data_IF_126309493791
#
_entry.id   IF_126309493791
#
_cell.length_a   1.000
_cell.length_b   1.000
_cell.length_c   1.000
_cell.angle_alpha   90.00
_cell.angle_beta   90.00
_cell.angle_gamma   90.00
#
_symmetry.space_group_name_H-M   'P 1'
#
loop_
_entity.id
_entity.type
_entity.pdbx_description
1 polymer ?
#
# COMPACT_ATOMS: atom_id res chain seq x y z
N UNK A 1 -3.32 -15.02 3.02
CA UNK A 1 -3.66 -16.54 3.72
C UNK A 1 -2.84 -16.54 4.83
N UNK A 2 -3.45 -16.89 6.10
CA UNK A 2 -2.76 -17.04 7.05
C UNK A 2 -1.75 -17.91 7.52
N UNK A 3 -0.82 -18.57 7.75
CA UNK A 3 -0.26 -19.49 8.35
C UNK A 3 -0.65 -20.64 8.56
N UNK A 4 -2.16 -21.24 8.73
CA UNK A 4 -2.26 -22.28 8.82
C UNK A 4 -3.24 -22.40 7.45
N UNK A 5 -3.32 -21.51 6.80
CA UNK A 5 -4.18 -21.58 5.61
C UNK A 5 -3.16 -21.97 4.63
N UNK A 6 -1.98 -21.10 4.75
CA UNK A 6 -0.69 -21.45 4.04
C UNK A 6 -0.23 -23.02 3.91
N UNK A 7 -0.26 -23.35 5.51
CA UNK A 7 0.32 -25.01 5.15
C UNK A 7 -1.16 -25.85 4.78
N UNK A 8 -2.14 -25.57 4.99
CA UNK A 8 -3.94 -26.05 4.48
C UNK A 8 -3.66 -26.08 2.93
N UNK A 9 -3.17 -25.29 2.29
CA UNK A 9 -3.54 -25.30 0.82
C UNK A 9 -1.90 -25.68 -0.06
N UNK A 10 -1.13 -25.80 0.94
CA UNK A 10 0.24 -26.33 -0.13
C UNK A 10 -0.21 -28.16 0.32
N UNK A 11 -0.88 -28.39 1.50
CA UNK A 11 -1.37 -29.55 2.04
C UNK A 11 -2.24 -30.34 0.94
N UNK A 12 -3.07 -29.62 0.25
CA UNK A 12 -4.63 -30.02 -0.31
C UNK A 12 -4.48 -30.02 -1.68
N UNK A 13 -3.70 -28.73 -2.25
CA UNK A 13 -3.23 -28.43 -3.61
C UNK A 13 -1.74 -29.01 -4.64
N UNK A 14 -2.19 -30.05 -5.24
CA UNK A 14 -0.76 -30.43 -6.13
C UNK A 14 -0.38 -29.17 -6.46
N UNK A 15 -1.14 -28.06 -7.24
CA UNK A 15 -0.40 -27.34 -8.19
C UNK A 15 0.59 -26.51 -7.08
N UNK A 16 0.03 -26.57 -5.67
CA UNK A 16 0.87 -25.15 -4.71
C UNK A 16 2.45 -26.52 -4.32
N UNK A 17 2.10 -27.73 -3.98
CA UNK A 17 3.32 -28.99 -4.39
C UNK A 17 4.14 -28.69 -5.14
N UNK A 18 4.00 -28.99 -6.53
CA UNK A 18 4.46 -28.54 -7.66
C UNK A 18 5.15 -27.42 -7.99
N UNK A 19 4.34 -26.42 -7.39
CA UNK A 19 5.08 -24.76 -7.14
C UNK A 19 6.40 -24.60 -6.59
N UNK A 20 6.45 -25.42 -5.19
CA UNK A 20 7.18 -25.63 -4.48
C UNK A 20 8.35 -26.58 -4.38
N UNK A 21 8.54 -27.30 -5.57
CA UNK A 21 8.89 -28.51 -5.97
C UNK A 21 9.09 -29.70 -4.54
N UNK A 22 7.35 -29.81 -4.48
CA UNK A 22 7.41 -30.65 -3.28
C UNK A 22 6.46 -32.30 -3.80
N UNK A 23 6.92 -33.29 -3.62
CA UNK A 23 6.53 -34.39 -4.04
C UNK A 23 5.10 -35.01 -2.90
N UNK A 24 4.01 -36.01 -3.15
CA UNK A 24 3.33 -36.33 -2.31
C UNK A 24 3.70 -36.80 -1.04
N UNK A 25 5.00 -37.49 -0.73
CA UNK A 25 5.51 -37.80 0.41
C UNK A 25 6.41 -36.66 1.24
N UNK A 26 6.64 -35.37 0.48
CA UNK A 26 7.16 -34.81 1.20
C UNK A 26 7.00 -34.01 2.21
N UNK A 27 7.50 -33.57 3.35
CA UNK A 27 7.20 -32.96 4.72
C UNK A 27 7.09 -31.62 4.35
N UNK A 28 5.65 -31.22 4.07
CA UNK A 28 5.26 -29.71 4.02
C UNK A 28 5.37 -29.08 4.92
N UNK A 29 6.08 -27.45 4.68
CA UNK A 29 6.01 -26.62 5.85
C UNK A 29 4.86 -26.10 6.75
N UNK A 30 4.80 -26.68 7.70
CA UNK A 30 3.98 -26.20 8.78
C UNK A 30 3.87 -25.10 9.16
N UNK A 31 2.80 -24.19 9.91
CA UNK A 31 2.38 -23.19 9.96
C UNK A 31 3.45 -22.36 11.02
N UNK A 32 3.91 -23.37 11.91
CA UNK A 32 5.83 -22.83 12.16
C UNK A 32 6.82 -22.75 11.44
N UNK A 33 6.63 -23.16 10.84
CA UNK A 33 7.54 -22.82 10.40
C UNK A 33 7.91 -21.80 9.21
N UNK A 34 6.48 -21.54 8.58
CA UNK A 34 6.19 -20.43 7.71
C UNK A 34 6.15 -19.07 8.72
N UNK A 35 6.14 -19.20 9.91
CA UNK A 35 5.97 -18.28 11.24
C UNK A 35 7.53 -18.01 11.39
N UNK A 36 8.32 -18.75 11.39
CA UNK A 36 9.80 -18.58 11.59
C UNK A 36 10.31 -17.97 10.29
N UNK A 37 10.04 -18.87 9.46
CA UNK A 37 11.01 -18.38 8.15
C UNK A 37 10.42 -16.36 7.85
N UNK A 38 9.56 -16.10 8.33
CA UNK A 38 8.97 -14.50 8.33
C UNK A 38 9.72 -13.58 9.16
N UNK A 39 9.81 -14.36 10.49
CA UNK A 39 10.34 -13.59 11.95
C UNK A 39 12.22 -13.71 11.56
N UNK A 40 12.48 -14.61 10.45
CA UNK A 40 13.87 -14.63 9.83
C UNK A 40 14.19 -13.58 9.04
N UNK A 41 13.21 -13.13 8.32
CA UNK A 41 12.90 -12.12 7.59
C UNK A 41 12.58 -10.71 7.90
N UNK A 42 11.63 -10.32 9.17
CA UNK A 42 11.86 -9.48 9.54
C UNK A 42 13.50 -9.48 11.00
N UNK A 43 13.71 -10.28 11.81
CA UNK A 43 15.21 -9.68 11.97
C UNK A 43 16.35 -9.38 11.00
N UNK A 44 16.16 -10.42 9.94
CA UNK A 44 17.15 -9.80 9.24
C UNK A 44 17.32 -8.56 8.44
N UNK A 45 16.18 -7.81 8.11
CA UNK A 45 15.83 -6.81 7.79
C UNK A 45 15.73 -7.00 6.29
N UNK A 46 15.04 -8.13 5.46
CA UNK A 46 15.62 -8.86 4.44
C UNK A 46 14.63 -7.53 3.29
N UNK A 47 13.78 -7.50 3.53
CA UNK A 47 12.55 -6.89 2.48
C UNK A 47 13.06 -5.87 1.69
N UNK A 48 13.84 -5.05 2.39
CA UNK A 48 14.53 -3.98 1.11
C UNK A 48 15.83 -4.39 0.42
N UNK A 49 16.83 -5.74 1.08
CA UNK A 49 17.62 -6.56 -0.12
C UNK A 49 16.77 -7.04 -1.07
N UNK A 50 15.46 -7.51 -0.51
CA UNK A 50 15.05 -8.40 -1.74
C UNK A 50 13.95 -7.87 -2.78
N UNK A 51 13.77 -6.04 -2.28
CA UNK A 51 13.06 -5.24 -2.86
C UNK A 51 13.77 -4.71 -4.32
N UNK A 52 15.09 -4.25 -3.62
CA UNK A 52 16.07 -4.10 -4.60
C UNK A 52 16.75 -4.53 -5.60
N UNK A 53 16.94 -6.04 -4.80
CA UNK A 53 17.42 -7.34 -5.82
C UNK A 53 16.31 -7.61 -7.25
N UNK A 54 14.59 -7.70 -6.83
CA UNK A 54 13.97 -7.53 -7.93
C UNK A 54 13.97 -6.61 -8.57
N UNK A 55 14.15 -5.21 -8.45
CA UNK A 55 14.04 -3.76 -8.94
C UNK A 55 15.34 -3.97 -9.85
N UNK A 56 16.39 -4.53 -9.56
CA UNK A 56 17.85 -4.60 -10.35
C UNK A 56 17.78 -6.00 -11.55
N UNK A 57 16.56 -7.20 -11.22
CA UNK A 57 16.12 -7.94 -12.33
C UNK A 57 15.21 -7.25 -13.13
N UNK A 58 14.88 -6.25 -12.99
CA UNK A 58 13.70 -5.53 -14.06
C UNK A 58 14.25 -4.77 -14.35
N UNK A 59 15.49 -3.80 -13.83
CA UNK A 59 15.93 -2.90 -14.81
C UNK A 59 17.08 -3.75 -16.28
N UNK A 60 17.84 -5.01 -15.57
CA UNK A 60 18.28 -5.83 -16.71
C UNK A 60 17.41 -6.24 -17.66
N UNK A 61 16.57 -6.53 -17.52
CA UNK A 61 15.06 -6.78 -17.98
C UNK A 61 14.64 -5.87 -19.25
N UNK A 62 15.43 -4.73 -19.16
CA UNK A 62 14.93 -3.55 -19.96
C UNK A 62 13.40 -2.85 -19.26
N UNK A 63 12.84 -2.89 -18.39
CA UNK A 63 11.66 -2.03 -17.67
C UNK A 63 12.10 -0.85 -16.38
N UNK A 64 12.83 -0.33 -16.99
CA UNK A 64 12.98 1.02 -16.21
C UNK A 64 11.48 1.81 -16.25
N UNK A 65 11.70 2.49 -14.89
CA UNK A 65 10.87 3.95 -14.94
C UNK A 65 11.06 4.72 -15.86
N UNK A 66 10.75 4.73 -17.17
CA UNK A 66 10.70 5.68 -18.65
C UNK A 66 9.31 6.44 -18.34
N UNK A 67 8.17 6.26 -17.70
CA UNK A 67 6.94 6.68 -17.65
C UNK A 67 6.53 7.70 -16.82
N UNK A 68 7.87 8.07 -16.14
CA UNK A 68 7.68 8.95 -14.60
C UNK A 68 7.05 7.64 -13.40
N UNK A 69 6.69 8.99 -12.78
CA UNK A 69 6.47 7.62 -11.01
C UNK A 69 4.87 8.12 -10.37
N UNK A 70 4.23 7.48 -9.78
CA UNK A 70 3.17 7.44 -9.04
C UNK A 70 3.35 7.15 -7.59
N UNK A 71 3.58 8.08 -6.64
CA UNK A 71 3.10 7.75 -5.09
C UNK A 71 1.73 7.63 -4.75
N UNK A 72 1.60 6.96 -4.17
CA UNK A 72 0.21 6.54 -3.43
C UNK A 72 0.27 5.91 -2.14
N UNK A 73 -0.55 5.73 -1.34
CA UNK A 73 -1.16 4.62 -0.41
C UNK A 73 -2.44 4.01 -0.02
N UNK A 74 -2.50 2.81 -0.13
CA UNK A 74 -3.67 1.99 0.66
C UNK A 74 -3.33 1.10 1.89
N UNK A 75 -4.52 1.53 2.69
CA UNK A 75 -4.71 1.00 3.87
C UNK A 75 -4.80 -0.43 3.73
N UNK A 76 -4.12 -1.28 4.74
CA UNK A 76 -4.26 -2.73 4.58
C UNK A 76 -4.71 -2.90 5.99
N UNK A 77 -6.08 -3.78 6.42
CA UNK A 77 -6.81 -3.98 7.51
C UNK A 77 -6.15 -5.09 8.13
N UNK A 78 -5.94 -4.67 9.60
CA UNK A 78 -5.67 -6.10 10.95
C UNK A 78 -7.06 -6.08 11.72
N UNK A 79 -6.88 -6.96 11.99
CA UNK A 79 -8.17 -7.64 13.34
C UNK A 79 -8.62 -6.55 14.16
N UNK A 80 -9.51 -5.74 14.08
CA UNK A 80 -9.89 -4.52 15.00
C UNK A 80 -9.74 -5.32 16.87
N UNK A 81 -9.49 -4.57 17.40
CA UNK A 81 -9.10 -4.80 18.83
C UNK A 81 -10.24 -3.94 20.17
N UNK A 82 -10.56 -4.87 20.73
CA UNK A 82 -11.66 -4.23 21.64
C UNK A 82 -10.54 -4.06 23.05
N UNK A 83 -10.24 -2.29 23.18
CA UNK A 83 -9.33 -1.59 24.02
C UNK A 83 -10.55 -0.84 24.41
N UNK A 84 -10.06 -1.03 25.90
CA UNK A 84 -10.75 0.11 26.65
C UNK A 84 -10.20 1.75 26.26
N UNK A 85 -10.98 2.82 26.95
CA UNK A 85 -10.45 4.85 26.53
C UNK A 85 -9.37 4.44 27.15
N UNK A 86 -8.91 4.02 28.26
CA UNK A 86 -7.69 3.90 29.06
C UNK A 86 -6.57 3.56 28.20
N UNK A 87 -6.88 2.27 28.02
CA UNK A 87 -5.75 1.39 26.85
C UNK A 87 -5.34 2.12 25.37
N UNK A 88 -6.40 2.44 25.29
CA UNK A 88 -6.10 3.64 24.14
C UNK A 88 -5.26 4.52 23.95
N UNK A 89 -5.41 5.25 25.29
CA UNK A 89 -4.70 6.31 25.54
C UNK A 89 -2.88 6.09 26.02
N UNK A 90 -3.02 5.10 26.83
CA UNK A 90 -1.08 4.16 26.55
C UNK A 90 -0.80 3.73 25.28
N UNK A 91 -1.38 3.25 24.78
CA UNK A 91 -1.19 2.52 23.45
C UNK A 91 -0.66 3.87 22.65
N UNK A 92 -1.70 5.04 22.72
CA UNK A 92 -1.26 6.06 21.85
C UNK A 92 -0.05 6.87 22.09
N UNK A 93 0.58 7.01 23.12
CA UNK A 93 1.04 7.80 23.91
C UNK A 93 2.57 6.65 23.94
N UNK A 94 2.60 5.70 23.60
CA UNK A 94 3.91 4.79 23.36
C UNK A 94 3.83 4.05 24.38
N UNK A 95 3.06 4.25 25.26
CA UNK A 95 2.87 3.06 26.90
C UNK A 95 2.22 1.53 26.49
N UNK A 96 3.05 0.92 26.97
CA UNK A 96 2.29 -1.22 26.96
C UNK A 96 1.40 -1.04 28.13
N UNK A 97 0.05 -1.05 27.91
CA UNK A 97 -0.88 -0.98 29.03
C UNK A 97 -0.38 -2.43 29.98
N UNK A 98 -0.88 -2.44 31.46
CA UNK A 98 -0.51 -3.12 32.06
C UNK A 98 -1.24 -4.61 32.20
N UNK A 99 -1.05 -5.23 30.76
CA UNK A 99 -1.76 -6.46 30.45
C UNK A 99 -0.67 -7.60 31.21
N UNK A 100 -1.52 -8.61 31.37
CA UNK A 100 -0.76 -9.94 31.47
C UNK A 100 -0.15 -10.50 30.69
N UNK A 101 1.02 -10.79 30.31
CA UNK A 101 1.87 -11.81 29.23
C UNK A 101 1.21 -12.19 28.28
N UNK A 102 -0.10 -13.06 28.67
CA UNK A 102 -0.96 -13.50 27.42
C UNK A 102 -1.64 -13.22 26.97
N UNK A 103 -2.36 -11.81 27.18
CA UNK A 103 -3.06 -10.75 27.04
C UNK A 103 -2.41 -9.81 25.88
N UNK A 104 -1.26 -9.53 26.43
CA UNK A 104 -0.31 -8.24 26.01
C UNK A 104 0.13 -8.99 24.25
N UNK A 105 0.59 -10.55 24.43
CA UNK A 105 0.85 -11.62 22.92
C UNK A 105 -0.27 -11.08 21.85
N UNK A 106 -1.29 -11.02 22.55
CA UNK A 106 -2.54 -11.01 21.57
C UNK A 106 -2.70 -10.04 21.02
N UNK A 107 -2.42 -8.62 21.50
CA UNK A 107 -2.66 -6.97 21.04
C UNK A 107 -1.70 -6.62 20.07
N UNK A 108 -1.71 -5.75 19.67
CA UNK A 108 -0.86 -5.00 18.52
C UNK A 108 -0.94 -3.77 18.93
N UNK A 109 -0.34 -3.20 19.61
CA UNK A 109 0.17 -1.97 19.86
C UNK A 109 0.92 -0.93 18.83
N UNK A 110 1.17 -1.68 17.66
CA UNK A 110 1.44 -1.10 16.96
C UNK A 110 0.53 -0.40 15.32
N UNK A 111 -0.32 -1.29 15.26
CA UNK A 111 -1.19 -0.96 14.45
C UNK A 111 -2.44 -0.01 14.87
N UNK A 112 -2.75 1.15 14.08
CA UNK A 112 -3.45 2.22 14.37
C UNK A 112 -4.94 2.35 13.29
N UNK A 113 -6.05 3.40 14.01
CA UNK A 113 -7.16 4.01 13.59
C UNK A 113 -7.24 4.50 12.54
N UNK A 114 -7.71 4.73 11.26
CA UNK A 114 -7.85 5.73 10.52
C UNK A 114 -8.98 5.54 10.08
N UNK A 115 -9.62 6.74 9.22
CA UNK A 115 -10.95 7.32 8.46
C UNK A 115 -10.48 7.10 6.63
N UNK A 116 -11.10 6.12 6.50
CA UNK A 116 -11.46 6.22 5.37
C UNK A 116 -12.39 7.46 4.46
N UNK A 117 -12.31 7.92 3.45
CA UNK A 117 -13.51 8.77 2.98
C UNK A 117 -13.54 8.09 2.23
N UNK A 118 -14.72 7.06 1.53
CA UNK A 118 -15.71 6.75 0.67
C UNK A 118 -16.72 7.61 -0.04
N UNK A 119 -16.98 7.50 -1.55
CA UNK A 119 -18.23 8.16 -1.80
C UNK A 119 -19.54 7.86 -1.60
N UNK A 120 -20.42 8.19 -0.77
CA UNK A 120 -21.74 8.55 -0.81
C UNK A 120 -22.51 8.22 -2.13
N UNK A 121 -23.42 7.65 -2.88
CA UNK A 121 -24.49 8.00 -3.07
C UNK A 121 -24.96 9.90 -3.37
N UNK A 122 -24.69 10.42 -4.32
CA UNK A 122 -25.59 11.40 -4.24
C UNK A 122 -26.72 11.40 -3.98
N UNK A 123 -27.23 12.46 -2.45
CA UNK A 123 -28.81 12.44 -2.82
C UNK A 123 -29.45 13.33 -3.33
N UNK A 124 -31.10 13.43 -4.07
CA UNK A 124 -31.21 14.62 -4.62
C UNK A 124 -31.60 15.74 -3.19
N UNK A 125 -31.38 16.75 -3.18
CA UNK A 125 -31.41 17.55 -2.03
C UNK A 125 -31.82 19.18 -3.00
N UNK A 126 -32.77 19.60 -1.53
CA UNK A 126 -33.53 20.87 -2.43
C UNK A 126 -32.53 22.33 -2.40
N UNK A 127 -31.95 22.99 -3.56
CA UNK A 127 -31.39 23.91 -3.65
C UNK A 127 -32.19 25.14 -3.71
N UNK A 128 -31.75 26.09 -3.37
CA UNK A 128 -32.76 27.63 -2.99
C UNK A 128 -33.09 28.34 -3.81
N UNK A 129 -32.52 27.63 -5.24
CA UNK A 129 -32.46 28.44 -6.51
C UNK A 129 -32.76 27.58 -7.54
N UNK A 130 -33.54 26.30 -7.23
CA UNK A 130 -34.26 25.52 -8.74
C UNK A 130 -33.16 24.74 -9.16
N UNK A 131 -31.44 24.91 -8.46
CA UNK A 131 -31.08 23.80 -9.70
C UNK A 131 -30.54 22.82 -8.63
N UNK A 132 -30.53 21.31 -9.29
CA UNK A 132 -29.93 19.95 -8.52
C UNK A 132 -28.49 20.24 -8.21
N UNK A 133 -28.46 20.57 -6.84
CA UNK A 133 -27.34 20.79 -5.80
C UNK A 133 -26.93 19.02 -5.48
N UNK A 134 -26.40 18.15 -6.16
CA UNK A 134 -26.10 16.80 -5.77
C UNK A 134 -24.84 17.16 -4.94
N UNK A 135 -25.47 16.58 -3.57
CA UNK A 135 -24.33 16.68 -2.10
C UNK A 135 -24.14 15.18 -2.50
N UNK A 136 -22.97 15.06 -2.71
CA UNK A 136 -21.91 13.88 -2.33
C UNK A 136 -21.95 13.79 -0.36
N UNK A 137 -22.17 13.08 0.54
CA UNK A 137 -21.76 13.31 1.62
C UNK A 137 -20.64 12.23 1.64
N UNK A 138 -19.65 12.42 1.77
CA UNK A 138 -18.54 11.06 1.84
C UNK A 138 -18.74 10.47 3.05
N UNK A 139 -18.67 9.10 2.93
CA UNK A 139 -19.28 8.24 4.17
C UNK A 139 -17.66 8.17 4.69
N UNK A 140 -17.36 8.54 6.05
CA UNK A 140 -16.37 7.81 7.05
C UNK A 140 -16.31 6.65 7.35
N UNK A 141 -15.67 5.85 6.88
CA UNK A 141 -15.38 4.44 7.10
C UNK A 141 -14.38 4.23 7.95
N UNK A 142 -13.97 4.08 8.84
CA UNK A 142 -12.72 3.94 10.08
C UNK A 142 -11.90 2.27 8.96
N UNK A 143 -11.32 2.52 9.75
CA UNK A 143 -10.28 1.02 9.33
C UNK A 143 -8.80 1.27 10.40
N UNK A 144 -8.40 -0.23 10.61
CA UNK A 144 -7.79 -0.80 11.74
C UNK A 144 -6.74 -0.85 10.90
N UNK A 145 -5.59 -0.75 11.14
CA UNK A 145 -4.42 -1.43 10.57
C UNK A 145 -3.21 -0.60 10.18
N UNK A 146 -2.41 -1.19 8.92
CA UNK A 146 -1.33 -0.49 8.35
C UNK A 146 -1.84 0.04 7.06
N UNK A 147 -0.42 1.12 6.16
CA UNK A 147 -0.35 1.35 5.20
C UNK A 147 0.55 0.90 4.32
N UNK A 148 0.45 0.90 3.08
CA UNK A 148 1.30 0.25 2.26
C UNK A 148 1.54 1.63 1.01
N UNK A 149 2.44 2.17 1.35
CA UNK A 149 3.15 3.24 0.50
C UNK A 149 3.52 3.00 -0.47
N UNK A 150 3.67 3.04 -1.75
CA UNK A 150 4.07 2.86 -2.95
C UNK A 150 4.64 3.72 -4.18
N UNK A 151 5.70 3.86 -3.92
CA UNK A 151 6.29 4.04 -5.63
C UNK A 151 5.93 3.17 -6.74
N UNK A 152 5.34 3.25 -8.15
CA UNK A 152 5.09 2.94 -8.95
C UNK A 152 5.72 3.47 -10.30
N UNK A 153 6.13 2.67 -11.50
CA UNK A 153 6.44 3.58 -12.90
C UNK A 153 5.22 3.55 -13.49
N UNK A 154 4.94 4.47 -13.93
CA UNK A 154 3.84 4.57 -14.78
C UNK A 154 3.35 3.94 -15.73
N UNK A 155 4.85 3.12 -16.90
CA UNK A 155 4.55 2.48 -17.93
C UNK A 155 4.37 1.59 -18.11
N UNK A 156 4.97 0.24 -16.87
CA UNK A 156 5.31 -0.80 -16.70
C UNK A 156 4.17 -1.45 -15.28
N UNK A 157 3.46 -0.04 -14.71
CA UNK A 157 2.72 -0.40 -13.52
C UNK A 157 3.21 -1.48 -12.58
N UNK A 158 5.08 -1.40 -12.26
CA UNK A 158 5.84 -2.01 -11.04
C UNK A 158 6.31 -1.40 -10.46
N UNK A 159 5.62 -1.72 -9.20
CA UNK A 159 6.30 -0.76 -8.04
C UNK A 159 7.61 -1.22 -7.63
N UNK A 160 8.83 -0.03 -7.30
CA UNK A 160 9.87 0.48 -7.53
C UNK A 160 10.25 0.29 -6.22
N UNK A 161 9.39 1.30 -5.51
CA UNK A 161 9.49 1.76 -3.77
C UNK A 161 8.59 0.69 -2.77
N UNK A 162 8.57 0.84 -1.85
CA UNK A 162 7.48 1.09 -0.72
C UNK A 162 7.80 1.02 0.67
N UNK A 163 6.72 1.39 1.48
CA UNK A 163 6.83 1.80 3.02
C UNK A 163 5.81 1.34 3.26
N UNK A 164 5.56 0.70 4.80
CA UNK A 164 4.34 0.46 5.68
C UNK A 164 4.89 1.05 6.70
N UNK A 165 3.79 1.90 7.49
CA UNK A 165 3.37 2.65 8.28
C UNK A 165 1.86 1.89 9.18
N UNK A 166 1.60 2.53 10.49
CA UNK A 166 0.69 2.39 11.13
C UNK A 166 -0.22 3.11 10.20
N UNK A 167 -1.51 2.69 9.99
CA UNK A 167 -2.72 3.85 9.32
C UNK A 167 -2.86 4.97 9.80
N UNK A 168 -2.55 5.44 11.29
CA UNK A 168 -3.23 6.97 11.05
C UNK A 168 -1.38 7.71 10.45
N UNK A 169 -0.47 7.45 10.29
CA UNK A 169 0.48 8.49 9.69
C UNK A 169 0.07 8.86 8.49
N UNK A 170 0.48 10.18 8.35
CA UNK A 170 -0.20 11.22 7.51
C UNK A 170 1.10 10.53 6.20
N UNK A 171 0.31 10.60 5.15
CA UNK A 171 0.69 10.04 4.01
C UNK A 171 1.64 10.62 3.45
N UNK A 172 1.88 12.20 3.35
CA UNK A 172 2.59 12.94 2.70
C UNK A 172 3.85 13.29 3.18
N UNK A 173 4.14 12.81 4.28
CA UNK A 173 5.45 12.54 5.28
C UNK A 173 5.84 11.47 4.78
N UNK A 174 5.56 10.85 3.84
CA UNK A 174 6.34 9.52 3.79
C UNK A 174 6.85 9.47 2.01
N UNK A 175 6.58 10.88 1.31
CA UNK A 175 7.01 10.81 0.10
C UNK A 175 8.65 10.69 0.02
N UNK A 176 9.25 11.52 0.41
CA UNK A 176 10.73 11.22 0.62
C UNK A 176 11.02 10.27 0.24
N UNK A 177 11.25 9.05 1.27
CA UNK A 177 11.32 7.36 1.29
C UNK A 177 11.15 6.66 0.08
N UNK A 178 9.96 7.42 -0.89
CA UNK A 178 9.14 7.15 -1.96
C UNK A 178 9.70 6.97 -3.48
N UNK A 179 10.49 8.45 -3.45
CA UNK A 179 10.97 8.95 -4.30
C UNK A 179 11.61 8.04 -5.37
N UNK A 180 11.79 7.71 -6.55
CA UNK A 180 12.85 6.68 -7.37
C UNK A 180 13.60 7.83 -7.90
N UNK A 181 14.75 7.48 -7.29
CA UNK A 181 16.53 8.46 -8.02
C UNK A 181 16.48 7.78 -9.05
N UNK A 182 17.00 6.53 -9.86
CA UNK A 182 16.40 5.90 -10.80
C UNK A 182 15.22 6.40 -11.95
N UNK A 183 14.07 6.86 -11.54
CA UNK A 183 13.58 7.02 -12.52
C UNK A 183 14.07 8.32 -13.63
N UNK A 184 14.02 7.82 -14.54
CA UNK A 184 14.40 8.52 -16.03
C UNK A 184 13.42 9.43 -16.24
N UNK A 185 12.09 9.50 -16.13
CA UNK A 185 11.11 11.04 -16.42
C UNK A 185 11.30 11.35 -15.14
N UNK A 186 11.14 12.75 -14.78
CA UNK A 186 11.48 13.52 -13.75
C UNK A 186 10.18 14.02 -12.87
N UNK A 187 8.73 13.47 -13.65
CA UNK A 187 7.42 14.19 -13.45
C UNK A 187 7.50 12.65 -12.32
N UNK A 188 6.60 13.38 -11.54
CA UNK A 188 6.25 12.93 -10.29
C UNK A 188 5.14 13.43 -9.65
N UNK A 189 3.97 12.01 -9.84
CA UNK A 189 2.14 12.19 -9.76
C UNK A 189 2.16 11.72 -8.24
N UNK A 190 1.09 12.47 -7.38
CA UNK A 190 0.69 12.32 -6.06
C UNK A 190 -0.44 12.44 -5.60
N UNK A 191 -1.61 12.35 -5.18
CA UNK A 191 -2.17 13.13 -3.93
C UNK A 191 -2.37 14.50 -3.63
N UNK A 192 -3.42 15.24 -3.41
CA UNK A 192 -3.16 16.72 -2.83
C UNK A 192 -2.33 16.28 -1.43
N UNK A 193 -2.59 15.35 -0.22
CA UNK A 193 -2.31 15.30 0.76
C UNK A 193 -0.40 15.10 0.81
N UNK A 194 -0.12 14.78 -0.15
CA UNK A 194 1.35 14.67 -0.42
C UNK A 194 1.69 16.40 -0.83
N UNK A 195 0.88 17.28 -1.12
CA UNK A 195 1.59 18.66 -1.36
C UNK A 195 1.41 19.49 -0.51
N UNK A 196 2.32 19.38 0.51
CA UNK A 196 2.99 20.02 1.39
C UNK A 196 4.75 20.52 0.69
N UNK A 197 4.84 22.22 1.31
CA UNK A 197 6.02 23.01 1.06
C UNK A 197 7.28 22.33 1.52
N UNK A 198 7.30 21.53 2.16
CA UNK A 198 8.25 20.04 2.41
C UNK A 198 8.92 19.53 0.88
N UNK A 199 7.66 19.14 0.97
CA UNK A 199 7.47 17.77 -0.54
C UNK A 199 7.78 18.46 -1.36
N UNK A 200 7.20 19.47 -2.17
CA UNK A 200 7.69 20.77 -3.73
C UNK A 200 9.05 20.82 -3.01
N UNK A 201 9.60 21.04 -2.29
CA UNK A 201 11.45 20.93 -1.81
C UNK A 201 12.19 19.92 -2.16
N UNK A 202 11.40 18.74 -1.15
CA UNK A 202 12.28 17.42 -1.46
C UNK A 202 11.82 17.58 -3.13
N UNK A 203 11.05 17.16 -3.70
CA UNK A 203 10.80 17.00 -5.27
C UNK A 203 11.46 17.72 -5.79
N UNK A 204 11.84 18.92 -5.74
CA UNK A 204 12.54 20.10 -6.71
C UNK A 204 14.31 19.60 -6.39
N UNK A 205 14.61 19.32 -4.91
CA UNK A 205 15.89 19.24 -4.75
C UNK A 205 15.95 17.73 -5.00
N UNK A 206 15.50 16.84 -5.47
CA UNK A 206 15.73 15.59 -6.20
C UNK A 206 15.75 15.72 -8.03
N UNK A 207 16.13 16.88 -8.42
CA UNK A 207 15.72 17.23 -9.74
C UNK A 207 14.77 16.96 -10.31
N UNK A 208 13.23 16.69 -9.32
CA UNK A 208 12.14 16.13 -9.99
C UNK A 208 10.92 17.42 -10.28
N UNK A 209 10.24 17.23 -11.56
CA UNK A 209 8.45 17.92 -11.71
C UNK A 209 7.89 17.52 -10.58
N UNK A 210 6.86 18.02 -10.20
CA UNK A 210 5.42 17.97 -9.28
C UNK A 210 4.45 17.49 -10.06
N UNK A 211 3.85 17.03 -10.42
CA UNK A 211 2.55 16.60 -10.74
C UNK A 211 1.78 15.99 -9.52
N UNK A 212 1.78 16.81 -8.15
CA UNK A 212 1.14 16.33 -7.45
C UNK A 212 -0.23 17.44 -7.07
N UNK A 213 -1.31 16.72 -6.75
CA UNK A 213 -2.85 17.50 -7.28
C UNK A 213 -2.46 19.11 -6.07
N UNK A 214 -3.58 19.89 -6.83
CA UNK A 214 -3.69 21.09 -6.22
C UNK A 214 -4.62 20.82 -4.66
N UNK A 215 -4.35 21.64 -3.92
CA UNK A 215 -5.71 21.67 -2.67
C UNK A 215 -6.46 22.48 -2.83
N UNK A 216 -7.98 21.51 -2.34
CA UNK A 216 -8.61 22.53 -2.23
C UNK A 216 -8.78 23.94 -1.90
N UNK A 217 -8.82 25.05 -1.68
CA UNK A 217 -8.87 26.40 -1.00
C UNK A 217 -9.70 26.10 0.09
N UNK A 218 -9.70 25.86 1.85
CA UNK A 218 -10.61 26.44 2.23
C UNK A 218 -11.47 27.23 2.17
N UNK A 219 -12.77 26.81 1.98
CA UNK A 219 -14.40 28.01 2.66
C UNK A 219 -14.84 28.58 0.92
N UNK A 220 -13.59 27.91 -0.38
CA UNK A 220 -13.62 28.30 -1.40
C UNK A 220 -13.91 27.35 -2.57
N UNK A 221 -14.35 27.33 -3.64
CA UNK A 221 -14.61 26.00 -4.78
C UNK A 221 -12.81 26.29 -5.55
N UNK A 222 -12.65 24.82 -5.61
CA UNK A 222 -11.38 25.00 -6.72
C UNK A 222 -11.06 25.26 -7.59
N UNK A 223 -10.64 26.10 -8.13
CA UNK A 223 -10.24 26.87 -9.23
C UNK A 223 -10.41 26.43 -10.68
N UNK A 224 -11.03 26.58 -11.65
CA UNK A 224 -11.10 25.60 -13.25
C UNK A 224 -9.94 25.33 -13.56
N UNK A 225 -8.39 26.50 -13.39
CA UNK A 225 -7.18 25.49 -14.32
C UNK A 225 -7.10 24.63 -13.02
N UNK A 226 -6.78 25.08 -12.14
CA UNK A 226 -6.54 23.48 -10.97
C UNK A 226 -7.45 22.17 -11.18
N UNK A 227 -9.04 22.53 -11.25
CA UNK A 227 -9.77 21.35 -11.94
C UNK A 227 -9.28 20.59 -12.79
N UNK A 228 -8.87 21.34 -13.89
CA UNK A 228 -8.43 20.60 -15.05
C UNK A 228 -6.77 20.15 -15.13
N UNK A 229 -6.08 20.82 -14.48
CA UNK A 229 -4.86 20.33 -14.45
C UNK A 229 -5.04 18.94 -13.39
N UNK A 230 -6.01 19.00 -12.21
CA UNK A 230 -6.04 17.41 -11.20
C UNK A 230 -6.86 16.44 -11.98
N UNK A 231 -8.16 17.19 -13.13
CA UNK A 231 -8.32 15.88 -13.72
C UNK A 231 -7.27 15.32 -14.70
N UNK A 232 -6.58 16.07 -15.54
CA UNK A 232 -5.62 15.15 -16.12
C UNK A 232 -4.13 14.23 -15.17
N UNK A 233 -4.21 15.26 -13.85
CA UNK A 233 -3.30 14.17 -13.29
C UNK A 233 -4.04 13.25 -12.74
N UNK A 234 -5.07 12.95 -12.55
CA UNK A 234 -6.46 11.34 -12.30
C UNK A 234 -5.99 10.80 -12.96
N UNK A 235 -5.81 10.99 -14.36
CA UNK A 235 -6.05 10.16 -15.38
C UNK A 235 -4.16 9.39 -15.33
N UNK A 236 -3.49 10.22 -15.36
CA UNK A 236 -2.40 9.52 -15.03
C UNK A 236 -2.07 8.78 -13.79
N UNK A 237 -2.32 8.95 -12.53
CA UNK A 237 -2.22 8.36 -11.07
C UNK A 237 -2.82 6.98 -11.16
N UNK A 238 -4.15 6.95 -11.96
CA UNK A 238 -4.99 6.13 -12.10
C UNK A 238 -4.37 4.45 -12.35
N UNK A 239 -2.86 4.66 -12.42
CA UNK A 239 -2.25 3.69 -13.23
C UNK A 239 -1.53 3.05 -11.69
N UNK A 240 -1.86 3.50 -10.32
CA UNK A 240 -1.63 2.72 -9.37
C UNK A 240 -2.49 1.90 -8.67
N UNK A 241 -3.79 2.19 -9.27
CA UNK A 241 -4.70 1.21 -8.63
C UNK A 241 -5.20 0.31 -9.75
N UNK A 242 -3.91 -0.44 -10.22
CA UNK A 242 -3.48 -1.57 -10.54
C UNK A 242 -3.31 -2.55 -9.67
N UNK A 243 -2.13 -2.00 -8.67
CA UNK A 243 -1.33 -2.56 -7.70
C UNK A 243 -2.47 -2.94 -6.38
N UNK A 244 -3.30 -1.61 -6.11
CA UNK A 244 -4.33 -1.97 -5.17
C UNK A 244 -5.79 -2.62 -5.68
N UNK A 245 -6.15 -2.67 -6.55
CA UNK A 245 -7.06 -3.87 -7.13
C UNK A 245 -6.35 -5.07 -7.36
N UNK A 246 -5.19 -5.14 -7.14
CA UNK A 246 -4.66 -6.95 -7.24
C UNK A 246 -4.62 -6.99 -5.59
N UNK A 247 -3.99 -6.37 -4.90
CA UNK A 247 -4.26 -6.54 -3.50
C UNK A 247 -5.07 -6.18 -2.56
N UNK A 248 -6.31 -5.66 -3.53
CA UNK A 248 -7.89 -5.96 -2.58
C UNK A 248 -8.63 -6.80 -3.26
N UNK A 249 -8.61 -6.97 -4.14
CA UNK A 249 -9.55 -7.92 -5.21
C UNK A 249 -8.77 -9.63 -5.03
N UNK A 250 -7.81 -9.64 -5.58
CA UNK A 250 -6.98 -10.94 -5.79
C UNK A 250 -6.79 -11.56 -4.83
N UNK A 251 -5.47 -10.24 -4.03
CA UNK A 251 -5.11 -11.29 -2.47
C UNK A 251 -5.94 -10.93 -1.57
N UNK A 252 -6.86 -10.12 -1.33
CA UNK A 252 -8.09 -9.62 -0.25
C UNK A 252 -6.83 -9.65 0.98
N UNK A 253 -5.85 -8.79 0.68
CA UNK A 253 -4.62 -8.64 1.55
C UNK A 253 -5.29 -8.29 2.89
N UNK A 254 -4.44 -8.98 3.98
CA UNK A 254 -5.15 -8.38 5.26
C UNK A 254 -4.09 -8.95 6.38
N UNK A 255 -3.37 -8.21 6.80
CA UNK A 255 -2.33 -8.33 8.02
C UNK A 255 -3.00 -9.28 9.39
N UNK A 256 -2.92 -10.35 9.87
CA UNK A 256 -2.95 -11.08 10.81
C UNK A 256 -1.84 -11.16 11.96
N UNK A 257 -0.90 -10.69 11.24
CA UNK A 257 0.06 -10.91 12.36
C UNK A 257 0.26 -9.53 13.03
N UNK A 258 0.88 -9.99 14.03
CA UNK A 258 0.54 -8.49 14.93
C UNK A 258 2.43 -7.69 14.80
N UNK A 259 2.55 -6.48 14.89
CA UNK A 259 3.36 -5.30 14.61
C UNK A 259 3.79 -5.19 13.67
N UNK A 260 4.49 -4.19 13.14
CA UNK A 260 4.61 -3.22 12.17
C UNK A 260 5.56 -4.56 11.03
N UNK A 261 7.03 -4.95 11.77
CA UNK A 261 7.97 -5.39 10.91
C UNK A 261 7.49 -6.65 10.22
N UNK A 262 6.18 -7.61 11.35
CA UNK A 262 5.83 -8.34 10.46
C UNK A 262 4.61 -8.23 9.42
N UNK A 263 3.85 -7.42 9.75
CA UNK A 263 3.09 -6.07 8.52
C UNK A 263 4.36 -5.98 7.08
N UNK A 264 5.50 -5.64 7.89
CA UNK A 264 6.33 -4.84 6.82
C UNK A 264 6.24 -5.97 6.00
N UNK A 265 6.98 -7.06 6.17
CA UNK A 265 7.22 -8.31 5.17
C UNK A 265 6.11 -8.97 4.56
N UNK A 266 4.96 -9.19 5.51
CA UNK A 266 3.87 -9.62 4.71
C UNK A 266 3.53 -8.49 3.88
N UNK A 267 2.83 -7.50 3.56
CA UNK A 267 2.56 -6.62 2.75
C UNK A 267 4.04 -6.61 1.82
N UNK A 268 5.11 -6.56 2.06
CA UNK A 268 5.94 -6.10 1.00
C UNK A 268 6.70 -7.62 0.05
N UNK A 269 6.03 -8.83 0.44
CA UNK A 269 5.46 -10.04 0.05
C UNK A 269 4.60 -10.08 -1.23
N UNK A 270 3.40 -9.10 -0.63
CA UNK A 270 2.47 -9.04 -1.36
C UNK A 270 2.77 -8.07 -2.82
N UNK A 271 3.68 -7.28 -2.68
CA UNK A 271 4.14 -6.48 -3.49
C UNK A 271 4.92 -6.86 -4.39
N UNK A 272 5.96 -8.06 -3.94
CA UNK A 272 6.40 -8.61 -5.10
C UNK A 272 5.96 -9.59 -5.72
N UNK A 273 4.50 -10.32 -5.30
CA UNK A 273 3.65 -10.76 -5.69
C UNK A 273 2.92 -10.19 -6.80
N UNK A 274 2.65 -9.07 -6.64
CA UNK A 274 1.70 -8.36 -7.61
C UNK A 274 2.93 -7.72 -9.07
N UNK A 275 4.18 -7.20 -8.73
CA UNK A 275 4.98 -7.59 -9.47
C UNK A 275 5.25 -8.86 -10.27
N UNK A 276 5.92 -9.79 -9.85
CA UNK A 276 5.62 -11.14 -10.48
C UNK A 276 4.65 -11.52 -11.65
N UNK A 277 3.40 -11.32 -11.18
CA UNK A 277 2.28 -11.42 -11.59
C UNK A 277 2.40 -10.23 -13.02
N UNK A 278 2.74 -9.10 -12.66
CA UNK A 278 2.74 -7.56 -13.54
C UNK A 278 3.77 -8.49 -14.83
N UNK A 279 4.63 -8.51 -14.12
CA UNK A 279 6.32 -8.79 -14.83
C UNK A 279 5.95 -10.47 -16.29
N UNK A 280 5.04 -11.56 -15.37
CA UNK A 280 4.75 -12.67 -16.32
C UNK A 280 3.63 -12.20 -17.42
N UNK A 281 3.17 -11.23 -16.94
CA UNK A 281 1.98 -10.46 -18.24
C UNK A 281 2.84 -9.48 -18.97
N UNK A 282 3.95 -8.91 -18.45
CA UNK A 282 4.47 -8.12 -20.01
C UNK A 282 5.27 -8.92 -20.35
N UNK A 283 5.81 -9.84 -20.28
CA UNK A 283 6.56 -11.03 -20.99
C UNK A 283 5.81 -11.68 -21.81
N UNK A 284 4.64 -11.83 -21.03
CA UNK A 284 3.53 -12.98 -22.40
C UNK A 284 3.28 -12.02 -23.21
N UNK A 285 3.20 -10.43 -23.29
CA UNK A 285 3.08 -9.83 -24.48
C UNK A 285 4.23 -9.39 -25.61
N UNK A 286 5.02 -9.22 -24.75
CA UNK A 286 6.52 -9.08 -25.54
C UNK A 286 7.03 -10.55 -26.39
N UNK A 287 6.31 -11.36 -26.69
CA UNK A 287 6.26 -12.84 -27.83
C UNK A 287 5.36 -12.50 -28.88
N UNK A 288 5.81 -11.89 -30.34
CA UNK A 288 4.96 -12.61 -31.29
C UNK A 288 5.50 -13.63 -31.57
N UNK A 289 4.12 -15.17 -31.30
CA UNK A 289 4.17 -16.35 -32.23
C UNK A 289 5.19 -16.26 -33.48
#
# INVERSE_FOLDING_TARGET
>A
LSDEQAEYQVRDRLSFMRFLGLGLGDRVPDRTTIWLFREALVTAGAMEGLSARFDADLKERGYFALGGQVVDASIVEAPRQRLTREEKRQIRDGEDPPWPPAKARQKDTQARWTVKRGRGKAKPGPALDGSEARMVEGLLIPAFGYKSHINIDRRFRLIRRFLVTDAARHDGAQLPGLLNPDAFDSRVWADSAYRSKANEAAIAAAGRRSMVHFRKPKGRPMPEPHQRANRARSAVRSAVEYVFADQKQRMALFIRTIGLGRATVKIGIANLACNFRRLIWLEGQTVPL
#
